data_IF_095762125537
#
_entry.id   IF_095762125537
#
_cell.length_a   1.000
_cell.length_b   1.000
_cell.length_c   1.000
_cell.angle_alpha   90.00
_cell.angle_beta   90.00
_cell.angle_gamma   90.00
#
_symmetry.space_group_name_H-M   'P 1'
#
loop_
_entity.id
_entity.type
_entity.pdbx_description
1 polymer ?
#
# COMPACT_ATOMS: atom_id res chain seq x y z
N UNK A 1 -2.06 17.89 -17.06
CA UNK A 1 -1.58 16.05 -16.36
C UNK A 1 -0.47 15.43 -15.27
N UNK A 2 -1.23 15.08 -14.28
CA UNK A 2 -0.08 15.22 -13.10
C UNK A 2 0.45 13.13 -13.44
N UNK A 3 1.26 13.05 -13.80
CA UNK A 3 1.89 11.43 -13.74
C UNK A 3 2.88 11.24 -13.33
N UNK A 4 3.29 12.26 -12.12
CA UNK A 4 4.13 11.75 -11.35
C UNK A 4 3.22 11.59 -9.95
N UNK A 5 3.62 10.02 -9.07
CA UNK A 5 2.91 9.73 -7.95
C UNK A 5 3.29 11.03 -6.51
N UNK A 6 3.66 12.18 -7.05
CA UNK A 6 3.84 13.16 -6.06
C UNK A 6 3.44 13.54 -5.15
N UNK A 7 2.09 13.58 -5.80
CA UNK A 7 0.75 14.22 -4.78
C UNK A 7 0.44 13.04 -3.90
N UNK A 8 0.75 11.59 -4.08
CA UNK A 8 0.66 10.52 -3.11
C UNK A 8 1.54 10.90 -2.35
N UNK A 9 2.80 10.60 -2.36
CA UNK A 9 3.96 10.83 -1.76
C UNK A 9 4.05 11.80 -0.56
N UNK A 10 3.49 13.17 -0.91
CA UNK A 10 3.06 14.43 -0.44
C UNK A 10 2.12 14.19 0.84
N UNK A 11 1.14 13.90 0.39
CA UNK A 11 -0.26 13.52 1.27
C UNK A 11 0.31 12.46 2.34
N UNK A 12 1.02 11.50 2.16
CA UNK A 12 1.24 10.32 2.69
C UNK A 12 2.37 10.81 3.57
N UNK A 13 3.26 11.66 3.68
CA UNK A 13 4.75 12.38 4.43
C UNK A 13 3.80 13.42 5.18
N UNK A 14 2.95 13.99 4.73
CA UNK A 14 2.09 15.22 5.60
C UNK A 14 1.25 14.54 7.09
N UNK A 15 1.16 13.46 6.23
CA UNK A 15 0.60 12.52 7.38
C UNK A 15 1.42 12.23 8.27
N UNK A 16 2.94 12.37 8.31
CA UNK A 16 4.14 11.87 9.33
C UNK A 16 3.89 10.53 8.75
N UNK A 17 3.58 9.38 7.78
CA UNK A 17 3.83 8.00 7.59
C UNK A 17 5.06 7.80 6.69
N UNK A 18 5.91 7.01 7.10
CA UNK A 18 7.21 6.36 6.30
C UNK A 18 7.04 6.26 5.08
N UNK A 19 7.29 6.50 4.05
CA UNK A 19 6.85 6.11 2.57
C UNK A 19 8.28 5.88 2.05
N UNK A 20 8.21 4.80 1.20
CA UNK A 20 9.54 4.04 0.67
C UNK A 20 8.79 3.79 -0.48
N UNK A 21 9.82 3.79 -1.58
CA UNK A 21 9.70 2.67 -3.03
C UNK A 21 9.28 1.63 -2.90
N UNK A 22 8.09 1.42 -3.62
CA UNK A 22 6.85 -0.09 -3.53
C UNK A 22 7.77 -1.51 -4.71
N UNK A 23 8.50 -0.73 -5.45
CA UNK A 23 8.93 -2.11 -6.23
C UNK A 23 9.36 -3.35 -6.33
N UNK A 24 9.85 -3.48 -5.24
CA UNK A 24 10.74 -4.61 -5.12
C UNK A 24 9.18 -5.59 -4.24
N UNK A 25 8.18 -5.20 -3.86
CA UNK A 25 6.82 -5.48 -3.78
C UNK A 25 5.64 -5.47 -5.07
N UNK A 26 6.21 -4.92 -6.22
CA UNK A 26 5.30 -4.61 -7.28
C UNK A 26 4.45 -3.66 -6.63
N UNK A 27 4.18 -2.72 -5.89
CA UNK A 27 3.63 -1.95 -6.04
C UNK A 27 4.27 -0.70 -6.05
N UNK A 28 3.36 0.65 -5.85
CA UNK A 28 4.32 2.04 -6.08
C UNK A 28 4.80 2.71 -4.86
N UNK A 29 4.22 2.38 -3.59
CA UNK A 29 4.77 2.99 -2.60
C UNK A 29 4.68 1.94 -1.65
N UNK A 30 5.27 1.71 -0.83
CA UNK A 30 5.04 0.36 0.31
C UNK A 30 5.19 1.89 1.70
N UNK A 31 4.34 1.68 2.62
CA UNK A 31 4.15 2.77 3.98
C UNK A 31 4.68 1.61 5.34
N UNK A 32 5.43 2.22 6.56
CA UNK A 32 5.55 1.80 7.49
C UNK A 32 5.15 2.58 8.48
N UNK A 33 4.87 2.24 9.63
CA UNK A 33 4.08 2.23 10.72
C UNK A 33 5.59 2.82 11.96
N UNK A 34 7.04 1.72 11.53
CA UNK A 34 7.68 2.02 12.75
C UNK A 34 8.99 2.07 11.65
N UNK A 35 10.70 1.66 12.20
CA UNK A 35 11.59 1.61 11.33
C UNK A 35 11.67 0.95 10.62
N UNK A 36 11.84 1.43 9.08
CA UNK A 36 11.76 0.18 8.07
C UNK A 36 12.55 -0.67 8.02
N UNK A 37 13.73 -0.58 9.48
CA UNK A 37 14.97 -1.61 9.13
C UNK A 37 14.46 -2.78 10.23
N UNK A 38 13.35 -2.38 11.23
CA UNK A 38 12.79 -3.25 12.97
C UNK A 38 11.60 -3.67 12.21
N UNK A 39 11.10 -2.58 11.19
CA UNK A 39 9.48 -3.21 10.95
C UNK A 39 8.86 -3.61 9.70
N UNK A 40 8.18 -4.43 9.60
CA UNK A 40 7.63 -4.86 8.13
C UNK A 40 6.73 -3.78 7.84
N UNK A 41 6.04 -3.64 6.12
CA UNK A 41 5.73 -2.78 5.63
C UNK A 41 4.06 -2.99 6.04
N UNK A 42 3.45 -2.01 6.38
CA UNK A 42 2.23 -1.55 6.67
C UNK A 42 1.38 -1.60 5.63
N UNK A 43 1.55 -1.05 4.51
CA UNK A 43 0.53 -0.97 3.33
C UNK A 43 1.13 -1.07 2.19
N UNK A 44 0.67 -1.62 1.00
CA UNK A 44 1.22 -1.58 -0.05
C UNK A 44 0.31 -0.73 -0.44
N UNK A 45 1.14 0.40 -1.86
CA UNK A 45 0.23 1.45 -2.42
C UNK A 45 0.30 1.40 -4.14
N UNK A 46 -1.14 1.60 -4.62
CA UNK A 46 -0.85 1.04 -5.98
C UNK A 46 -1.82 2.38 -6.65
N UNK A 47 -1.13 3.30 -7.01
CA UNK A 47 -1.59 4.77 -7.28
C UNK A 47 -2.27 4.48 -8.69
N UNK A 48 -3.45 5.64 -9.22
CA UNK A 48 -4.14 5.37 -10.26
C UNK A 48 -4.74 6.72 -10.40
N UNK A 49 -4.50 7.03 -11.48
CA UNK A 49 -4.51 8.76 -11.80
C UNK A 49 -6.32 8.75 -12.44
N UNK A 50 -6.66 10.05 -12.91
CA UNK A 50 -7.90 9.49 -13.46
C UNK A 50 -8.15 9.01 -15.26
N UNK A 51 -8.77 8.67 -15.32
CA UNK A 51 -9.20 7.90 -17.10
C UNK A 51 -8.43 6.49 -17.15
N UNK A 52 -7.66 6.10 -15.55
CA UNK A 52 -7.00 4.96 -16.11
C UNK A 52 -7.90 3.49 -15.29
N UNK A 53 -7.97 2.63 -16.28
CA UNK A 53 -8.79 1.51 -15.77
C UNK A 53 -7.68 0.65 -14.79
N UNK A 54 -8.69 -0.06 -14.12
CA UNK A 54 -8.12 -0.85 -12.94
C UNK A 54 -9.03 -2.41 -12.82
N UNK A 55 -7.78 -3.07 -14.00
CA UNK A 55 -8.19 -4.57 -14.40
C UNK A 55 -8.50 -5.48 -13.45
N UNK A 56 -9.43 -6.50 -13.24
CA UNK A 56 -10.09 -7.36 -12.18
C UNK A 56 -8.77 -8.20 -11.53
N UNK A 57 -8.02 -8.40 -12.85
CA UNK A 57 -6.51 -9.12 -13.02
C UNK A 57 -5.24 -8.39 -11.73
N UNK A 58 -5.58 -7.18 -11.82
CA UNK A 58 -4.63 -6.20 -10.80
C UNK A 58 -4.98 -6.24 -9.46
N UNK A 59 -6.01 -6.43 -9.23
CA UNK A 59 -7.06 -6.56 -7.90
C UNK A 59 -6.40 -7.87 -7.34
N UNK A 60 -6.63 -8.86 -7.94
CA UNK A 60 -6.07 -10.35 -7.29
C UNK A 60 -4.64 -10.34 -7.18
N UNK A 61 -3.81 -9.79 -8.17
CA UNK A 61 -2.69 -9.68 -7.82
C UNK A 61 -1.77 -8.72 -6.99
N UNK A 62 -2.53 -7.69 -6.38
CA UNK A 62 -1.96 -6.71 -5.05
C UNK A 62 -2.57 -7.45 -3.91
N UNK A 63 -3.71 -8.35 -3.81
CA UNK A 63 -4.08 -8.85 -2.42
C UNK A 63 -3.26 -10.12 -2.32
N UNK A 64 -3.13 -10.42 -3.47
CA UNK A 64 -1.88 -11.89 -3.20
C UNK A 64 -0.87 -11.27 -2.94
N UNK A 65 -0.23 -10.38 -3.27
CA UNK A 65 1.53 -9.92 -3.04
C UNK A 65 1.35 -9.52 -1.88
N UNK A 66 0.40 -8.29 -1.24
CA UNK A 66 -0.29 -8.10 0.14
C UNK A 66 -0.25 -9.38 1.12
N UNK A 67 -0.72 -10.29 1.33
CA UNK A 67 -0.67 -11.78 1.38
C UNK A 67 0.30 -12.08 1.65
N UNK A 68 1.61 -12.16 0.69
CA UNK A 68 2.67 -12.72 0.23
C UNK A 68 3.66 -12.30 1.77
N UNK A 69 3.60 -10.77 1.25
CA UNK A 69 4.41 -9.88 1.59
C UNK A 69 4.58 -10.48 3.44
N UNK A 70 3.78 -10.98 3.90
CA UNK A 70 4.01 -11.64 5.29
C UNK A 70 5.37 -11.94 5.30
N UNK A 71 6.49 -11.67 5.66
CA UNK A 71 7.45 -12.02 6.64
C UNK A 71 7.03 -12.79 8.15
N UNK A 72 7.17 -13.61 8.41
CA UNK A 72 7.20 -13.69 10.11
C UNK A 72 8.47 -13.25 10.62
N UNK A 73 8.09 -12.32 11.45
CA UNK A 73 9.04 -11.86 12.36
C UNK A 73 8.91 -13.11 13.99
N UNK A 74 9.99 -13.48 14.15
CA UNK A 74 10.33 -14.19 15.04
C UNK A 74 10.56 -12.99 16.16
N UNK A 75 9.58 -12.03 16.61
CA UNK A 75 9.32 -11.78 18.01
C UNK A 75 9.23 -12.31 19.01
N UNK A 76 10.39 -13.18 19.31
CA UNK A 76 9.84 -14.08 20.25
C UNK A 76 9.34 -13.95 22.06
N UNK A 77 8.87 -12.50 21.93
CA UNK A 77 8.17 -11.67 23.23
C UNK A 77 6.75 -11.31 22.81
N UNK A 78 6.52 -11.13 21.76
CA UNK A 78 4.78 -10.50 21.62
C UNK A 78 4.06 -11.42 20.91
N UNK A 79 2.93 -12.24 21.85
CA UNK A 79 2.41 -12.97 21.61
C UNK A 79 1.19 -12.98 20.60
N UNK A 80 1.09 -11.97 19.97
CA UNK A 80 -0.15 -10.97 19.04
C UNK A 80 0.93 -10.18 18.44
N UNK A 81 0.90 -10.20 16.80
CA UNK A 81 -0.05 -9.63 16.19
C UNK A 81 0.39 -10.53 14.56
N UNK A 82 -0.95 -11.27 13.77
CA UNK A 82 -1.01 -10.90 12.10
C UNK A 82 -1.01 -9.71 12.20
N UNK A 83 0.02 -8.84 11.47
CA UNK A 83 0.00 -7.94 10.52
C UNK A 83 0.30 -8.35 9.01
N UNK A 84 -0.94 -8.51 8.43
CA UNK A 84 -0.99 -8.72 6.73
C UNK A 84 -1.00 -7.09 6.48
N UNK A 85 0.57 -6.82 5.30
CA UNK A 85 0.67 -5.83 5.10
C UNK A 85 -0.86 -5.63 4.09
N UNK A 86 -1.59 -4.54 3.84
CA UNK A 86 -2.62 -4.08 2.95
C UNK A 86 -2.43 -3.63 1.92
N UNK A 87 -3.33 -4.09 1.18
CA UNK A 87 -3.55 -3.51 -0.34
C UNK A 87 -4.32 -2.13 -0.79
N UNK A 88 -3.65 -1.11 -0.90
CA UNK A 88 -4.46 0.31 -0.92
C UNK A 88 -4.30 1.08 -2.01
N UNK A 89 -5.56 1.04 -2.53
CA UNK A 89 -5.23 1.95 -4.05
C UNK A 89 -5.54 3.65 -3.62
N UNK A 90 -4.40 4.35 -4.29
CA UNK A 90 -4.97 5.31 -3.86
C UNK A 90 -5.05 6.12 -5.48
N UNK A 91 -6.39 6.57 -5.15
CA UNK A 91 -6.67 7.37 -6.60
C UNK A 91 -6.37 9.14 -6.54
N UNK A 92 -5.77 9.15 -7.62
CA UNK A 92 -5.72 10.63 -7.98
C UNK A 92 -6.29 11.71 -8.42
N UNK A 93 -7.27 12.33 -8.47
CA UNK A 93 -7.56 13.38 -9.43
C UNK A 93 -6.68 14.54 -9.61
N UNK A 94 -6.33 14.02 -11.10
CA UNK A 94 -5.57 15.68 -11.32
C UNK A 94 -5.85 16.53 -11.69
N UNK A 95 -7.30 17.06 -11.48
CA UNK A 95 -7.60 18.12 -11.52
C UNK A 95 -7.57 19.17 -10.28
N UNK A 96 -8.14 18.54 -9.47
CA UNK A 96 -8.07 19.09 -7.62
C UNK A 96 -6.80 18.59 -6.89
N UNK A 97 -6.13 17.94 -7.67
CA UNK A 97 -4.61 17.26 -6.85
C UNK A 97 -4.87 16.67 -5.87
N UNK A 98 -5.80 15.92 -5.79
CA UNK A 98 -6.29 15.12 -3.90
C UNK A 98 -6.36 13.91 -4.32
N UNK A 99 -5.87 13.35 -3.47
CA UNK A 99 -5.79 11.64 -3.19
C UNK A 99 -6.93 11.30 -2.18
N UNK A 100 -7.42 10.13 -2.54
CA UNK A 100 -8.50 8.75 -1.90
C UNK A 100 -8.21 7.77 -1.99
N UNK A 101 -8.21 7.16 -0.89
CA UNK A 101 -7.72 6.01 -0.09
C UNK A 101 -8.73 4.93 -0.28
N UNK A 102 -8.52 3.68 -0.80
CA UNK A 102 -9.50 2.21 -0.50
C UNK A 102 -8.46 1.23 -0.56
N UNK A 103 -8.86 0.63 0.71
CA UNK A 103 -8.45 -0.70 1.47
C UNK A 103 -9.00 -1.81 0.09
N UNK A 104 -8.26 -2.68 0.07
CA UNK A 104 -8.73 -3.93 -0.89
C UNK A 104 -8.30 -5.01 0.24
N UNK A 105 -9.32 -5.78 0.37
CA UNK A 105 -9.18 -7.33 1.53
C UNK A 105 -9.95 -7.99 0.43
N UNK A 106 -8.99 -9.21 0.43
CA UNK A 106 -9.46 -10.41 0.69
C UNK A 106 -10.39 -11.61 1.38
N UNK A 107 -11.17 -11.32 1.17
CA UNK A 107 -12.46 -12.37 2.12
C UNK A 107 -12.58 -13.77 1.54
N UNK A 108 -12.60 -14.59 2.33
CA UNK A 108 -12.98 -16.06 2.39
C UNK A 108 -14.32 -16.25 2.58
N UNK A 109 -15.61 -15.97 1.64
CA UNK A 109 -17.13 -16.40 1.29
C UNK A 109 -16.84 -17.92 1.98
N UNK A 110 -17.70 -17.94 2.49
CA UNK A 110 -18.13 -19.68 3.68
C UNK A 110 -18.35 -20.39 2.53
#
# INVERSE_FOLDING_TARGET
MCRDNSVVYRDLSAKRLKVKDGMHYGADLVIYEGDPRECHSYALIYVKHDGQEIPAQSVVRWTRVAAAAKKRVRNAKLKRFHITSQAILALVDCASATVKYASIDRLKLA
#
